data_IF_058786315408
#
_entry.id   IF_058786315408
#
_cell.length_a   1.000
_cell.length_b   1.000
_cell.length_c   1.000
_cell.angle_alpha   90.00
_cell.angle_beta   90.00
_cell.angle_gamma   90.00
#
_symmetry.space_group_name_H-M   'P 1'
#
loop_
_entity.id
_entity.type
_entity.pdbx_description
1 polymer ?
#
# COMPACT_ATOMS: atom_id res chain seq x y z
N UNK A 1 -5.79 1.04 -23.93
CA UNK A 1 -6.07 0.41 -22.56
C UNK A 1 -6.39 1.83 -22.33
N UNK A 2 -7.38 2.19 -22.04
CA UNK A 2 -8.39 3.16 -21.43
C UNK A 2 -9.69 2.50 -20.37
N UNK A 3 -8.72 3.22 -19.07
CA UNK A 3 -10.03 2.27 -17.92
C UNK A 3 -11.59 2.99 -17.43
N UNK A 4 -11.80 4.14 -18.43
CA UNK A 4 -13.09 4.35 -18.70
C UNK A 4 -14.38 3.82 -19.01
N UNK A 5 -13.94 2.09 -19.77
CA UNK A 5 -15.05 1.53 -20.29
C UNK A 5 -15.12 0.42 -19.34
N UNK A 6 -14.09 0.03 -18.24
CA UNK A 6 -13.76 -0.73 -17.22
C UNK A 6 -14.73 -0.49 -15.77
N UNK A 7 -14.29 1.14 -16.05
CA UNK A 7 -15.58 1.48 -14.97
C UNK A 7 -17.05 1.48 -14.68
N UNK A 8 -17.54 1.90 -16.24
CA UNK A 8 -18.57 1.52 -16.65
C UNK A 8 -19.36 0.15 -16.71
N UNK A 9 -18.64 -0.46 -16.81
CA UNK A 9 -19.05 -2.21 -16.59
C UNK A 9 -19.43 -2.34 -15.11
N UNK A 10 -18.62 -2.27 -14.20
CA UNK A 10 -18.07 -2.45 -12.61
C UNK A 10 -19.14 -2.06 -12.27
N UNK A 11 -19.52 -3.24 -11.05
CA UNK A 11 -21.32 -3.34 -10.14
C UNK A 11 -20.79 -3.49 -9.26
N UNK A 12 -21.46 -2.50 -8.33
CA UNK A 12 -21.22 -2.95 -6.89
C UNK A 12 -22.01 -4.42 -6.56
N UNK A 13 -21.14 -4.90 -5.44
CA UNK A 13 -20.91 -6.38 -5.25
C UNK A 13 -22.33 -6.74 -3.93
N UNK A 14 -21.87 -6.17 -3.14
CA UNK A 14 -22.66 -6.63 -1.69
C UNK A 14 -22.34 -5.20 -0.50
N UNK A 15 -23.71 -5.01 -0.10
CA UNK A 15 -23.34 -4.33 0.92
C UNK A 15 -22.65 -4.55 1.88
N UNK A 16 -21.92 -3.74 2.71
CA UNK A 16 -20.88 -3.97 4.03
C UNK A 16 -22.21 -4.31 5.25
N UNK A 17 -21.65 -5.08 5.93
CA UNK A 17 -22.54 -5.44 7.24
C UNK A 17 -22.25 -4.59 8.73
N UNK A 18 -23.12 -3.34 8.76
CA UNK A 18 -23.12 -2.12 9.66
C UNK A 18 -23.19 -2.98 11.18
N UNK A 19 -23.94 -4.33 11.28
CA UNK A 19 -24.74 -4.14 12.55
C UNK A 19 -23.00 -5.15 13.49
N UNK A 20 -22.18 -5.51 12.76
CA UNK A 20 -20.90 -6.06 13.70
C UNK A 20 -19.89 -4.59 14.20
N UNK A 21 -20.19 -4.69 15.36
CA UNK A 21 -19.10 -3.20 15.95
C UNK A 21 -17.69 -3.47 15.57
N UNK A 22 -17.05 -2.24 14.69
CA UNK A 22 -15.84 -1.79 14.56
C UNK A 22 -14.67 -2.56 16.17
N UNK A 23 -13.50 -2.85 15.91
CA UNK A 23 -12.42 -2.77 16.40
C UNK A 23 -11.39 -1.56 16.19
N UNK A 24 -11.42 -1.17 14.59
CA UNK A 24 -10.49 -0.46 14.95
C UNK A 24 -9.17 -0.72 14.49
N UNK A 25 -8.80 -2.21 14.50
CA UNK A 25 -7.68 -3.09 14.11
C UNK A 25 -7.43 -2.96 12.47
N UNK A 26 -6.63 -2.57 12.27
CA UNK A 26 -5.89 -2.85 10.54
C UNK A 26 -5.26 -4.08 10.45
N UNK A 27 -4.91 -4.97 9.71
CA UNK A 27 -4.17 -6.18 9.18
C UNK A 27 -3.65 -5.99 8.18
N UNK A 28 -2.16 -5.64 7.91
CA UNK A 28 -1.48 -5.81 6.65
C UNK A 28 -1.55 -7.44 6.45
N UNK A 29 -1.29 -7.43 5.08
CA UNK A 29 -1.14 -8.82 4.72
C UNK A 29 -0.87 -8.49 3.09
N UNK A 30 0.25 -9.93 2.59
CA UNK A 30 0.46 -9.81 1.44
C UNK A 30 0.12 -11.26 1.13
N UNK A 31 -1.01 -11.32 -0.08
CA UNK A 31 -1.92 -12.27 -0.63
C UNK A 31 -1.29 -13.43 -0.65
N UNK A 32 0.19 -13.80 -1.56
CA UNK A 32 0.52 -14.94 -1.99
C UNK A 32 1.75 -15.61 -1.02
N UNK A 33 2.15 -14.97 -0.01
CA UNK A 33 2.27 -15.59 0.96
C UNK A 33 1.68 -15.51 2.44
N UNK A 34 0.06 -15.50 2.26
CA UNK A 34 -0.85 -15.88 3.48
C UNK A 34 -1.61 -17.61 3.42
N UNK A 35 -2.15 -17.74 2.21
CA UNK A 35 -2.63 -19.31 2.62
C UNK A 35 -3.36 -19.85 0.99
N UNK A 36 -2.66 -20.57 0.39
CA UNK A 36 -2.69 -21.40 -0.67
C UNK A 36 -4.20 -22.19 -0.99
N UNK A 37 -5.02 -21.92 -1.68
CA UNK A 37 -6.01 -22.07 -1.60
C UNK A 37 -6.68 -23.08 -2.85
N UNK A 38 -5.73 -23.06 -3.85
CA UNK A 38 -5.72 -23.73 -4.84
C UNK A 38 -4.74 -25.17 -4.90
N UNK A 39 -3.66 -24.94 -4.08
CA UNK A 39 -2.51 -26.26 -4.04
C UNK A 39 -1.27 -25.94 -4.93
N UNK A 40 -1.32 -24.72 -5.69
CA UNK A 40 0.10 -24.11 -6.45
C UNK A 40 1.55 -23.95 -5.54
N UNK A 41 1.19 -23.64 -4.44
CA UNK A 41 2.46 -23.31 -4.08
C UNK A 41 2.26 -21.93 -3.55
N UNK A 42 1.41 -20.63 -4.21
CA UNK A 42 0.93 -19.67 -3.85
C UNK A 42 0.01 -18.84 -3.34
N UNK A 43 0.27 -17.93 -2.31
CA UNK A 43 -1.15 -17.78 -1.65
C UNK A 43 -2.35 -16.97 -2.74
N UNK A 44 -3.31 -17.22 -2.34
CA UNK A 44 -4.67 -16.21 -3.27
C UNK A 44 -5.74 -16.68 -2.57
N UNK A 45 -6.51 -15.30 -3.52
CA UNK A 45 -7.72 -15.33 -2.64
C UNK A 45 -9.05 -15.99 -2.58
N UNK A 46 -8.46 -17.29 -2.90
CA UNK A 46 -9.18 -18.48 -2.74
C UNK A 46 -8.91 -18.90 -0.39
N UNK A 47 -7.55 -18.99 -0.45
CA UNK A 47 -7.44 -19.32 0.46
C UNK A 47 -7.58 -18.55 1.87
N UNK A 48 -7.55 -17.28 1.30
CA UNK A 48 -7.85 -16.13 1.66
C UNK A 48 -9.31 -15.92 2.41
N UNK A 49 -10.10 -16.19 1.49
CA UNK A 49 -11.37 -16.07 1.78
C UNK A 49 -11.97 -17.14 2.50
N UNK A 50 -11.19 -18.49 2.43
CA UNK A 50 -11.57 -19.61 2.93
C UNK A 50 -10.68 -19.39 4.51
N UNK A 51 -10.33 -18.60 5.12
CA UNK A 51 -9.75 -18.58 6.52
C UNK A 51 -10.32 -17.16 6.69
N UNK A 52 -11.09 -16.49 6.52
CA UNK A 52 -11.57 -14.98 6.97
C UNK A 52 -12.28 -14.99 8.45
N UNK A 53 -12.66 -16.72 8.62
CA UNK A 53 -13.08 -16.46 9.95
C UNK A 53 -11.80 -16.01 11.33
N UNK A 54 -10.71 -16.46 10.64
CA UNK A 54 -8.95 -15.72 11.39
C UNK A 54 -9.35 -14.61 11.91
N UNK A 55 -9.86 -13.65 11.06
CA UNK A 55 -9.65 -11.85 11.12
C UNK A 55 -10.72 -12.06 12.40
N UNK A 56 -12.02 -12.30 12.27
CA UNK A 56 -13.05 -12.09 13.07
C UNK A 56 -12.54 -12.62 14.68
N UNK A 57 -12.22 -13.63 14.92
CA UNK A 57 -11.78 -14.20 15.80
C UNK A 57 -10.94 -13.46 16.49
N UNK A 58 -9.49 -13.07 16.16
CA UNK A 58 -8.20 -11.73 15.93
C UNK A 58 -9.22 -10.46 16.19
N UNK A 59 -10.23 -10.22 15.75
CA UNK A 59 -11.06 -8.85 16.05
C UNK A 59 -10.22 -7.78 15.22
N UNK A 60 -10.10 -8.07 14.01
CA UNK A 60 -9.58 -7.51 12.63
C UNK A 60 -10.75 -7.17 12.17
N UNK A 61 -11.19 -6.01 11.96
CA UNK A 61 -11.84 -5.20 11.22
C UNK A 61 -11.59 -4.69 9.49
N UNK A 62 -10.52 -4.64 9.68
CA UNK A 62 -9.31 -3.74 7.93
C UNK A 62 -8.78 -4.42 7.47
N UNK A 63 -9.01 -5.29 6.78
CA UNK A 63 -7.79 -5.79 5.68
C UNK A 63 -7.29 -4.93 5.00
N UNK A 64 -5.82 -4.89 4.99
CA UNK A 64 -4.78 -3.77 4.08
C UNK A 64 -4.08 -4.81 3.75
N UNK A 65 -4.67 -5.33 1.90
CA UNK A 65 -3.96 -5.69 1.25
C UNK A 65 -2.59 -5.02 0.39
N UNK A 66 -1.48 -5.73 0.65
CA UNK A 66 -0.44 -5.74 -0.53
C UNK A 66 -0.80 -5.45 -2.04
N UNK A 67 0.00 -5.29 -2.90
CA UNK A 67 -0.69 -4.84 -4.41
C UNK A 67 -1.23 -6.53 -4.78
N UNK A 68 -2.31 -6.57 -5.62
CA UNK A 68 -3.01 -7.30 -5.84
C UNK A 68 -3.70 -7.70 -7.81
N UNK A 69 -2.68 -6.48 -8.35
CA UNK A 69 -2.99 -6.27 -9.58
C UNK A 69 -1.78 -7.09 -10.52
N UNK A 70 -2.31 -7.66 -11.61
CA UNK A 70 -0.84 -8.48 -12.36
C UNK A 70 0.12 -7.58 -12.80
N UNK A 71 1.23 -7.97 -12.50
CA UNK A 71 2.69 -7.35 -12.06
C UNK A 71 3.68 -8.10 -12.62
N UNK A 72 4.83 -7.60 -13.34
CA UNK A 72 5.97 -8.43 -13.74
C UNK A 72 6.62 -8.62 -12.96
N UNK A 73 6.96 -8.36 -11.48
CA UNK A 73 7.19 -9.43 -10.47
C UNK A 73 6.49 -10.00 -9.52
N UNK A 74 7.28 -10.76 -8.50
CA UNK A 74 6.06 -11.36 -7.91
C UNK A 74 5.47 -10.56 -6.08
N UNK A 75 6.23 -9.47 -6.53
CA UNK A 75 6.26 -8.74 -5.23
C UNK A 75 4.82 -7.34 -5.27
N UNK A 76 4.30 -7.46 -6.99
CA UNK A 76 2.74 -6.78 -7.29
C UNK A 76 3.06 -4.91 -7.40
N UNK A 77 4.50 -4.66 -7.10
CA UNK A 77 4.53 -3.13 -7.29
C UNK A 77 4.81 -2.30 -8.55
N UNK A 78 5.52 -3.53 -9.30
CA UNK A 78 5.40 -3.07 -10.80
C UNK A 78 3.69 -2.98 -11.27
N UNK A 79 3.02 -2.64 -11.77
CA UNK A 79 2.05 -2.69 -12.15
C UNK A 79 2.01 -2.92 -13.72
N UNK A 80 0.96 -3.85 -14.35
CA UNK A 80 0.53 -3.89 -15.17
C UNK A 80 -0.87 -3.67 -15.98
N UNK A 81 -2.08 -4.15 -15.00
CA UNK A 81 -3.37 -3.15 -15.36
C UNK A 81 -3.71 -3.16 -14.04
N UNK A 82 -4.15 -1.62 -14.04
CA UNK A 82 -4.87 -1.11 -12.34
C UNK A 82 -6.17 -1.57 -12.23
N UNK A 83 -6.98 -2.55 -13.20
CA UNK A 83 -8.51 -2.90 -12.95
C UNK A 83 -8.28 -4.81 -13.09
N UNK A 84 -7.63 -5.19 -13.28
CA UNK A 84 -7.54 -6.61 -13.02
C UNK A 84 -7.13 -6.98 -11.53
N UNK A 85 -7.29 -8.29 -11.46
CA UNK A 85 -6.08 -9.17 -9.96
C UNK A 85 -5.30 -10.27 -10.51
N UNK A 86 -4.46 -10.27 -10.45
CA UNK A 86 -3.17 -11.12 -10.61
C UNK A 86 -3.84 -12.72 -11.46
N UNK A 87 -3.47 -13.25 -12.01
CA UNK A 87 -4.04 -14.67 -12.23
C UNK A 87 -3.69 -15.29 -10.93
N UNK A 88 -2.55 -15.25 -10.43
CA UNK A 88 -1.82 -16.55 -9.36
C UNK A 88 -2.30 -16.08 -8.23
N UNK A 89 -3.49 -14.95 -8.41
CA UNK A 89 -4.30 -14.62 -6.58
C UNK A 89 -5.12 -14.98 -6.94
N UNK A 90 -5.81 -15.56 -8.54
CA UNK A 90 -7.17 -16.44 -8.70
C UNK A 90 -7.99 -15.43 -9.01
N UNK A 91 -7.52 -14.60 -9.37
CA UNK A 91 -8.15 -13.61 -10.74
C UNK A 91 -9.05 -12.73 -10.14
N UNK A 92 -9.77 -12.11 -10.69
CA UNK A 92 -11.53 -11.31 -10.59
C UNK A 92 -12.43 -11.88 -9.55
N UNK A 93 -12.58 -13.11 -10.25
CA UNK A 93 -13.58 -14.00 -9.50
C UNK A 93 -13.38 -14.23 -8.22
N UNK A 94 -12.62 -14.64 -7.87
CA UNK A 94 -11.68 -15.24 -6.56
C UNK A 94 -11.93 -13.93 -5.41
N UNK A 95 -11.61 -13.05 -6.40
CA UNK A 95 -11.30 -11.46 -5.40
C UNK A 95 -13.04 -11.01 -4.85
N UNK A 96 -14.00 -11.23 -6.11
CA UNK A 96 -15.01 -11.07 -5.81
C UNK A 96 -16.05 -11.41 -4.49
N UNK A 97 -15.64 -13.04 -4.48
CA UNK A 97 -15.89 -13.77 -4.03
C UNK A 97 -15.52 -13.61 -2.32
N UNK A 98 -14.09 -13.22 -2.10
CA UNK A 98 -13.53 -12.93 -0.84
C UNK A 98 -13.92 -11.93 -0.36
N UNK A 99 -14.54 -10.62 -1.31
CA UNK A 99 -15.18 -9.10 -0.90
C UNK A 99 -16.34 -9.23 -0.60
N UNK A 100 -17.11 -9.78 -0.87
CA UNK A 100 -18.40 -10.26 -0.74
C UNK A 100 -18.44 -11.27 0.68
N UNK A 101 -17.72 -11.76 0.79
CA UNK A 101 -17.76 -12.64 2.29
C UNK A 101 -17.05 -11.74 3.40
N UNK A 102 -15.90 -10.96 3.46
CA UNK A 102 -14.94 -10.10 4.13
C UNK A 102 -16.34 -8.82 4.60
N UNK A 103 -17.29 -8.44 3.47
CA UNK A 103 -18.15 -7.47 3.99
C UNK A 103 -19.33 -8.11 5.04
N UNK A 104 -19.49 -9.56 4.63
CA UNK A 104 -20.66 -9.80 5.39
C UNK A 104 -20.06 -9.91 6.87
N UNK A 105 -18.99 -10.07 7.11
CA UNK A 105 -18.56 -10.31 8.42
C UNK A 105 -18.25 -8.74 9.09
N UNK A 106 -18.35 -7.67 8.02
CA UNK A 106 -17.86 -6.29 8.95
C UNK A 106 -16.05 -6.02 8.64
N UNK A 107 -15.60 -6.94 8.05
CA UNK A 107 -14.11 -6.16 7.58
C UNK A 107 -14.44 -5.28 6.33
N UNK A 108 -13.69 -4.56 6.34
CA UNK A 108 -12.78 -3.47 5.42
C UNK A 108 -11.32 -3.74 4.46
N UNK A 109 -12.02 -3.35 2.99
CA UNK A 109 -10.63 -3.78 2.71
C UNK A 109 -10.00 -2.66 1.68
N UNK A 110 -8.82 -2.05 2.43
CA UNK A 110 -8.17 -1.49 1.83
C UNK A 110 -6.77 -2.14 0.87
N UNK A 111 -7.02 -1.08 -0.41
CA UNK A 111 -5.82 -1.97 -1.46
C UNK A 111 -4.87 -1.06 -1.31
N UNK A 112 -3.72 -1.59 -1.51
CA UNK A 112 -2.07 -0.55 -1.79
C UNK A 112 -2.57 -0.08 -3.18
N UNK A 113 -2.04 0.78 -3.60
CA UNK A 113 -2.56 1.68 -4.77
C UNK A 113 -0.79 2.54 -5.23
N UNK A 114 -0.41 1.95 -6.47
CA UNK A 114 0.76 2.18 -6.58
C UNK A 114 0.80 3.43 -8.04
N UNK A 115 0.98 4.42 -7.66
CA UNK A 115 0.54 5.62 -9.03
C UNK A 115 1.99 6.30 -8.59
N UNK A 116 2.98 6.11 -8.72
CA UNK A 116 4.44 6.45 -8.71
C UNK A 116 4.61 6.30 -10.55
N UNK A 117 4.57 4.78 -10.67
CA UNK A 117 5.13 4.12 -11.53
C UNK A 117 4.53 3.00 -11.30
N UNK A 118 4.17 2.41 -13.17
CA UNK A 118 4.16 1.41 -13.69
C UNK A 118 5.04 0.46 -13.99
N UNK A 119 5.10 -1.15 -14.65
CA UNK A 119 5.48 -1.79 -14.82
C UNK A 119 6.02 -1.66 -16.07
N UNK A 120 7.31 -1.75 -16.54
CA UNK A 120 7.54 -1.69 -18.26
C UNK A 120 7.08 -2.54 -19.43
N UNK A 121 6.50 -3.25 -18.52
CA UNK A 121 5.61 -3.98 -19.10
C UNK A 121 3.87 -3.75 -19.42
N UNK A 122 3.50 -2.44 -18.88
CA UNK A 122 2.82 -1.76 -18.75
C UNK A 122 2.26 -1.19 -20.12
N UNK A 123 0.23 -1.83 -21.11
CA UNK A 123 0.54 -0.57 -21.95
C UNK A 123 0.64 -0.53 -22.43
N UNK A 124 0.55 0.99 -21.13
CA UNK A 124 0.67 2.88 -21.87
C UNK A 124 2.21 2.92 -21.80
N UNK A 125 3.12 2.62 -20.87
CA UNK A 125 4.31 2.87 -21.39
C UNK A 125 5.05 1.86 -22.44
N UNK A 126 4.42 0.53 -22.92
CA UNK A 126 4.96 0.35 -24.40
C UNK A 126 4.61 1.03 -25.68
N UNK A 127 2.86 1.49 -25.31
CA UNK A 127 2.60 2.54 -26.32
C UNK A 127 3.49 3.73 -26.45
N UNK A 128 3.84 4.54 -25.30
CA UNK A 128 4.56 5.55 -25.32
C UNK A 128 5.61 5.71 -26.03
N UNK A 129 6.87 4.26 -25.88
CA UNK A 129 8.23 4.27 -26.32
C UNK A 129 7.57 3.87 -28.07
N UNK A 130 6.33 3.76 -28.38
CA UNK A 130 6.08 3.51 -29.69
C UNK A 130 5.72 5.13 -30.32
N UNK A 131 5.99 6.11 -29.49
CA UNK A 131 5.26 7.23 -29.92
C UNK A 131 3.77 7.24 -30.35
N UNK A 132 3.34 6.53 -29.85
CA UNK A 132 1.59 6.34 -29.81
C UNK A 132 1.06 7.92 -28.92
N UNK A 133 0.25 8.74 -29.88
CA UNK A 133 0.21 10.42 -29.03
C UNK A 133 -0.13 10.36 -27.83
N UNK A 134 -1.42 9.71 -27.55
CA UNK A 134 -1.55 9.64 -26.07
C UNK A 134 -1.07 9.49 -24.96
N UNK A 135 -0.11 8.29 -25.56
CA UNK A 135 0.24 7.82 -24.22
C UNK A 135 1.73 8.37 -24.13
N UNK A 136 2.23 9.03 -25.17
CA UNK A 136 3.83 9.79 -25.17
C UNK A 136 4.17 10.28 -23.81
N UNK A 137 2.94 11.19 -23.84
CA UNK A 137 2.98 12.27 -22.77
C UNK A 137 2.22 11.32 -21.17
N UNK A 138 1.90 10.20 -21.21
CA UNK A 138 2.23 9.56 -19.54
C UNK A 138 3.15 9.25 -19.46
N UNK A 139 4.51 9.73 -19.43
CA UNK A 139 5.55 9.59 -19.11
C UNK A 139 6.55 10.50 -19.61
N UNK A 140 7.75 10.31 -18.76
CA UNK A 140 8.36 11.48 -19.35
C UNK A 140 9.80 10.64 -20.18
N UNK A 141 9.93 11.06 -21.64
CA UNK A 141 10.70 10.44 -22.55
C UNK A 141 11.65 11.39 -22.44
N UNK A 142 13.02 10.82 -23.04
CA UNK A 142 13.81 11.98 -23.15
C UNK A 142 15.03 11.30 -24.48
N UNK A 143 15.38 12.15 -25.31
CA UNK A 143 16.52 11.27 -26.77
C UNK A 143 17.83 11.96 -26.05
N UNK A 144 18.61 10.66 -26.62
CA UNK A 144 20.04 10.73 -25.91
C UNK A 144 20.56 12.08 -25.94
N UNK A 145 21.13 12.94 -24.98
CA UNK A 145 22.05 13.43 -24.17
C UNK A 145 22.55 13.50 -22.76
N UNK A 146 23.67 13.74 -22.98
CA UNK A 146 25.03 13.34 -22.26
C UNK A 146 24.58 13.66 -20.61
N UNK A 147 25.20 13.62 -19.52
CA UNK A 147 25.65 13.48 -18.41
C UNK A 147 24.73 12.66 -17.24
N UNK A 148 25.09 12.41 -16.37
CA UNK A 148 24.37 10.97 -15.14
C UNK A 148 24.29 11.09 -14.12
N UNK A 149 24.09 12.18 -13.75
CA UNK A 149 23.57 12.41 -12.43
C UNK A 149 21.94 12.18 -11.90
N UNK A 150 21.38 11.57 -12.90
CA UNK A 150 20.00 11.19 -12.86
C UNK A 150 19.64 9.72 -12.58
N UNK A 151 18.22 9.39 -12.03
CA UNK A 151 17.71 8.29 -11.57
C UNK A 151 17.00 7.80 -13.38
N UNK A 152 17.55 7.28 -14.16
CA UNK A 152 16.37 6.96 -15.15
C UNK A 152 16.61 5.53 -16.38
N UNK A 153 15.87 4.82 -16.65
CA UNK A 153 15.82 3.29 -16.92
C UNK A 153 16.14 4.10 -18.71
N UNK A 154 16.63 3.20 -19.42
CA UNK A 154 16.65 3.23 -20.70
C UNK A 154 16.02 1.84 -21.64
N UNK A 155 15.07 2.20 -22.78
CA UNK A 155 14.25 1.28 -23.23
C UNK A 155 15.87 0.58 -24.57
N UNK A 156 16.44 -0.31 -24.04
CA UNK A 156 17.12 -1.14 -24.85
C UNK A 156 17.37 -2.47 -24.77
N UNK A 157 17.79 -3.46 -25.04
CA UNK A 157 17.87 -4.70 -25.18
C UNK A 157 17.86 -5.10 -24.12
N UNK A 158 18.67 -5.25 -23.02
CA UNK A 158 19.19 -5.36 -22.35
C UNK A 158 17.69 -5.32 -21.19
N UNK A 159 17.57 -4.01 -21.06
CA UNK A 159 15.89 -4.03 -20.17
C UNK A 159 15.14 -4.78 -20.32
N UNK A 160 14.89 -5.13 -22.05
CA UNK A 160 13.47 -5.57 -22.49
C UNK A 160 13.93 -7.28 -22.45
N UNK A 161 15.09 -7.76 -22.80
CA UNK A 161 15.25 -9.33 -22.50
C UNK A 161 15.19 -9.57 -20.65
N UNK A 162 14.90 -8.47 -19.70
CA UNK A 162 14.37 -8.87 -18.35
C UNK A 162 12.62 -9.10 -18.23
N UNK A 163 12.25 -9.36 -19.13
CA UNK A 163 10.61 -9.02 -19.43
C UNK A 163 10.19 -10.13 -20.49
N UNK A 164 9.40 -10.86 -19.84
CA UNK A 164 8.48 -11.96 -20.52
C UNK A 164 7.29 -11.45 -21.82
N UNK A 165 6.64 -10.60 -21.26
CA UNK A 165 5.37 -10.04 -21.78
C UNK A 165 5.87 -9.07 -23.05
N UNK A 166 7.20 -9.05 -23.14
CA UNK A 166 7.48 -8.12 -24.71
C UNK A 166 7.46 -8.93 -25.68
N UNK A 167 6.90 -8.44 -26.55
CA UNK A 167 7.23 -8.72 -28.13
C UNK A 167 8.64 -8.66 -28.91
N UNK A 168 9.24 -9.94 -28.61
CA UNK A 168 10.45 -10.11 -28.98
C UNK A 168 11.02 -9.44 -30.57
N UNK A 169 10.13 -9.02 -31.45
CA UNK A 169 10.10 -8.43 -32.83
C UNK A 169 9.84 -7.37 -32.32
N UNK A 170 9.66 -6.57 -31.25
CA UNK A 170 9.63 -5.32 -31.26
C UNK A 170 10.96 -4.42 -30.93
N UNK A 171 11.44 -3.75 -31.74
CA UNK A 171 12.35 -2.96 -31.95
C UNK A 171 12.60 -2.26 -30.52
N UNK A 172 13.70 -1.88 -29.85
CA UNK A 172 14.29 -1.10 -28.84
C UNK A 172 14.42 0.26 -29.11
N UNK A 173 13.50 1.53 -28.77
CA UNK A 173 13.62 2.97 -28.98
C UNK A 173 14.63 3.34 -28.44
N UNK A 174 15.31 3.17 -27.87
CA UNK A 174 16.36 3.75 -27.41
C UNK A 174 16.37 5.27 -26.77
N UNK A 175 14.78 5.12 -26.20
CA UNK A 175 14.35 6.26 -25.37
C UNK A 175 14.80 5.84 -24.00
N UNK A 176 15.24 7.38 -23.27
CA UNK A 176 15.33 7.23 -21.79
C UNK A 176 14.04 7.76 -21.03
N UNK A 177 14.04 7.69 -20.11
CA UNK A 177 12.64 7.53 -19.44
C UNK A 177 12.65 8.02 -17.32
N UNK A 178 12.00 8.69 -16.95
CA UNK A 178 12.09 8.54 -15.44
C UNK A 178 11.74 7.63 -14.61
N UNK A 179 12.88 7.16 -13.89
CA UNK A 179 12.23 5.66 -13.50
C UNK A 179 13.30 5.72 -11.52
N UNK A 180 11.95 5.98 -10.88
CA UNK A 180 13.05 6.61 -9.64
C UNK A 180 13.89 5.39 -8.86
N UNK A 181 13.36 3.93 -9.16
CA UNK A 181 13.21 2.73 -8.22
C UNK A 181 14.52 2.17 -9.10
N UNK A 182 13.89 1.31 -9.92
CA UNK A 182 14.85 1.28 -11.14
C UNK A 182 14.13 0.89 -12.28
N UNK A 183 15.04 0.62 -13.93
CA UNK A 183 14.60 0.79 -15.09
C UNK A 183 13.47 -0.30 -15.54
N UNK A 184 12.96 -1.06 -14.52
CA UNK A 184 11.66 -1.75 -14.78
C UNK A 184 10.68 -1.04 -14.37
N UNK A 185 10.46 0.05 -14.08
CA UNK A 185 9.73 0.78 -12.91
C UNK A 185 9.61 2.35 -13.39
N UNK A 186 9.03 2.71 -14.73
CA UNK A 186 8.87 3.75 -15.54
C UNK A 186 7.65 4.56 -14.56
N UNK A 187 8.46 5.86 -14.46
CA UNK A 187 7.16 6.69 -13.34
C UNK A 187 6.48 7.72 -14.27
N UNK A 188 5.20 7.22 -13.68
CA UNK A 188 3.61 8.15 -14.40
C UNK A 188 4.25 9.80 -14.54
N UNK A 189 4.07 10.48 -15.01
CA UNK A 189 3.81 11.83 -15.61
C UNK A 189 2.49 12.28 -15.32
N UNK A 190 1.73 12.41 -13.77
CA UNK A 190 0.84 12.90 -12.88
C UNK A 190 0.73 14.65 -13.03
N UNK A 191 1.32 14.92 -13.95
CA UNK A 191 0.96 16.44 -14.13
C UNK A 191 0.39 16.22 -15.53
N UNK A 192 0.33 15.75 -16.05
CA UNK A 192 -0.54 15.46 -17.16
C UNK A 192 -1.91 15.03 -16.83
N UNK A 193 -2.87 15.57 -17.11
CA UNK A 193 -4.34 15.60 -16.79
C UNK A 193 -5.22 14.03 -17.63
N UNK A 194 -4.90 13.61 -18.65
CA UNK A 194 -5.31 12.75 -19.26
C UNK A 194 -4.30 11.25 -18.18
N UNK A 195 -3.68 11.33 -17.95
CA UNK A 195 -2.75 10.23 -16.86
C UNK A 195 -3.68 10.37 -15.56
N UNK A 196 -3.83 11.56 -14.89
CA UNK A 196 -4.76 11.45 -13.75
C UNK A 196 -6.12 11.09 -14.26
N UNK A 197 -6.55 11.22 -14.86
CA UNK A 197 -8.47 10.84 -15.73
C UNK A 197 -7.76 9.17 -16.03
N UNK A 198 -7.13 8.93 -16.03
CA UNK A 198 -7.29 7.13 -16.09
C UNK A 198 -6.90 6.69 -14.84
N UNK A 199 -5.74 7.12 -13.48
CA UNK A 199 -6.09 6.46 -12.97
C UNK A 199 -6.85 6.78 -11.97
N UNK A 200 -8.22 7.63 -11.95
CA UNK A 200 -9.05 8.04 -11.38
C UNK A 200 -9.98 7.07 -11.84
N UNK A 201 -10.27 6.72 -12.60
CA UNK A 201 -10.80 5.91 -13.73
C UNK A 201 -10.76 4.24 -13.12
N UNK A 202 -9.63 3.82 -12.84
CA UNK A 202 -9.27 2.90 -12.18
C UNK A 202 -9.42 2.91 -10.29
N UNK A 203 -9.34 3.76 -9.81
CA UNK A 203 -9.88 4.34 -8.62
C UNK A 203 -11.32 3.67 -8.66
N UNK A 204 -12.32 4.33 -9.19
CA UNK A 204 -13.73 4.48 -9.46
C UNK A 204 -13.94 2.91 -9.86
N UNK A 205 -13.44 1.99 -10.42
CA UNK A 205 -13.72 0.98 -10.84
C UNK A 205 -13.33 -0.05 -9.32
N UNK A 206 -12.72 0.44 -8.80
CA UNK A 206 -12.41 -0.48 -7.26
C UNK A 206 -13.62 0.15 -6.12
N UNK A 207 -13.63 1.15 -6.22
CA UNK A 207 -14.79 1.78 -5.20
C UNK A 207 -15.96 1.20 -5.73
N UNK A 208 -16.54 1.34 -6.93
CA UNK A 208 -17.67 0.98 -7.89
C UNK A 208 -17.82 -1.04 -7.54
N UNK A 209 -17.10 -1.30 -7.26
CA UNK A 209 -17.33 -2.63 -6.58
C UNK A 209 -17.48 -3.32 -5.17
N UNK A 210 -16.89 -2.47 -4.22
CA UNK A 210 -16.88 -1.97 -2.68
C UNK A 210 -15.71 -1.95 -2.09
N UNK A 211 -14.63 -1.37 -2.65
CA UNK A 211 -13.45 -1.18 -2.10
C UNK A 211 -13.27 0.08 -0.79
N UNK A 212 -12.76 0.00 0.43
CA UNK A 212 -12.81 0.89 1.13
C UNK A 212 -12.34 1.78 1.63
N UNK A 213 -10.97 1.69 1.12
CA UNK A 213 -9.92 2.36 0.84
C UNK A 213 -8.89 2.27 0.07
N UNK A 214 -7.94 3.39 0.41
CA UNK A 214 -6.18 3.17 -0.76
C UNK A 214 -5.21 3.54 0.38
N UNK A 215 -3.74 2.13 -0.21
CA UNK A 215 -2.62 2.90 1.20
C UNK A 215 -1.71 3.84 -0.19
N UNK A 216 -1.74 4.61 -0.55
CA UNK A 216 -0.77 5.40 -1.38
C UNK A 216 0.57 4.83 -1.57
N UNK A 217 1.47 3.92 -2.03
CA UNK A 217 2.48 3.36 -2.18
C UNK A 217 3.71 4.86 -2.63
N UNK A 218 4.84 4.51 -2.58
CA UNK A 218 5.53 5.20 -2.65
C UNK A 218 5.96 7.12 -2.75
N UNK A 219 5.14 7.12 -1.35
CA UNK A 219 4.12 8.46 -1.24
C UNK A 219 5.18 9.64 -1.46
N UNK A 220 6.40 9.09 -0.79
CA UNK A 220 7.72 10.70 -1.13
C UNK A 220 7.50 10.96 -2.75
N UNK A 221 7.02 10.16 -3.66
CA UNK A 221 7.68 9.96 -4.49
C UNK A 221 6.75 10.78 -5.59
N UNK A 222 5.43 10.40 -5.40
CA UNK A 222 4.46 10.87 -6.29
C UNK A 222 4.36 12.08 -6.27
N UNK A 223 4.45 12.32 -7.94
CA UNK A 223 4.74 13.60 -9.06
C UNK A 223 6.08 14.00 -8.49
N UNK A 224 6.76 13.31 -8.80
CA UNK A 224 8.17 13.73 -8.57
C UNK A 224 8.59 12.92 -10.33
N UNK A 225 8.00 13.20 -11.48
CA UNK A 225 8.10 12.18 -12.77
C UNK A 225 9.15 12.91 -13.54
N UNK A 226 9.79 13.52 -13.28
CA UNK A 226 10.24 14.77 -14.17
C UNK A 226 12.40 14.93 -13.81
N UNK A 227 12.87 14.20 -12.35
CA UNK A 227 13.96 14.43 -12.24
C UNK A 227 15.47 15.41 -12.19
N UNK A 228 14.82 15.97 -11.52
CA UNK A 228 16.29 17.15 -11.56
C UNK A 228 16.04 17.51 -10.10
N UNK A 229 16.67 16.80 -9.12
CA UNK A 229 16.50 17.62 -7.94
C UNK A 229 15.45 17.96 -6.86
N UNK A 230 14.78 17.73 -5.96
CA UNK A 230 13.48 18.11 -5.87
C UNK A 230 12.71 18.43 -6.59
N UNK A 231 11.80 17.13 -6.78
CA UNK A 231 10.26 18.22 -6.77
C UNK A 231 10.19 19.12 -5.40
N UNK A 232 10.05 20.38 -5.97
CA UNK A 232 9.88 21.21 -4.54
C UNK A 232 8.56 21.96 -4.80
N UNK A 233 7.36 20.46 -4.51
CA UNK A 233 6.31 20.66 -3.55
C UNK A 233 6.68 20.92 -2.52
N UNK A 234 7.47 22.18 -1.61
CA UNK A 234 8.04 22.61 -0.37
C UNK A 234 6.50 22.43 0.18
N UNK A 235 5.51 22.94 -0.53
CA UNK A 235 4.13 23.20 0.43
C UNK A 235 3.33 21.98 0.20
N UNK A 236 3.76 21.12 -0.50
CA UNK A 236 2.40 20.04 -0.74
C UNK A 236 1.52 20.13 -1.46
N UNK A 237 1.01 21.01 -2.29
CA UNK A 237 0.14 21.41 -3.27
C UNK A 237 -0.23 20.83 -3.98
N UNK A 238 0.65 20.41 -4.72
CA UNK A 238 0.62 19.95 -6.08
C UNK A 238 -0.33 18.17 -5.34
N UNK A 239 1.00 17.86 -4.82
CA UNK A 239 0.31 16.28 -4.15
C UNK A 239 -0.83 16.32 -3.40
N UNK A 240 -1.30 17.32 -2.95
CA UNK A 240 -2.84 17.50 -1.91
C UNK A 240 -3.81 17.74 -3.11
N UNK A 241 -3.44 18.33 -4.45
CA UNK A 241 -4.65 18.52 -5.39
C UNK A 241 -4.99 16.93 -5.72
N UNK A 242 -4.24 16.73 -6.11
CA UNK A 242 -4.09 15.36 -6.82
C UNK A 242 -5.02 14.49 -6.05
N UNK A 243 -4.70 14.51 -4.41
CA UNK A 243 -5.61 13.29 -3.82
C UNK A 243 -6.27 14.00 -3.84
N UNK A 244 -6.98 15.25 -3.52
CA UNK A 244 -8.49 16.19 -3.52
C UNK A 244 -9.12 15.65 -4.64
N UNK A 245 -9.16 15.73 -5.97
CA UNK A 245 -9.34 15.85 -7.13
C UNK A 245 -9.73 14.25 -7.19
N UNK A 246 -8.86 13.32 -6.47
CA UNK A 246 -9.20 11.72 -6.84
C UNK A 246 -10.46 11.42 -5.69
N UNK A 247 -10.44 12.33 -4.32
CA UNK A 247 -11.51 12.03 -3.49
C UNK A 247 -12.46 12.35 -4.06
N UNK A 248 -13.13 13.62 -4.44
CA UNK A 248 -14.01 14.08 -5.20
C UNK A 248 -14.46 13.35 -6.21
N UNK A 249 -13.73 13.13 -6.95
CA UNK A 249 -14.40 12.31 -8.21
C UNK A 249 -14.50 10.69 -7.86
N UNK A 250 -13.99 9.98 -6.53
CA UNK A 250 -14.64 8.80 -6.08
C UNK A 250 -16.24 9.13 -4.94
N UNK A 251 -16.15 10.15 -4.51
CA UNK A 251 -17.48 10.80 -3.69
C UNK A 251 -18.51 10.65 -4.95
N UNK A 252 -18.56 10.97 -5.73
CA UNK A 252 -19.32 10.78 -6.68
C UNK A 252 -20.10 9.42 -6.89
N UNK A 253 -18.71 8.33 -6.92
CA UNK A 253 -19.43 6.58 -7.34
C UNK A 253 -19.89 6.14 -5.89
N UNK A 254 -19.33 6.61 -4.68
CA UNK A 254 -19.88 6.39 -3.19
C UNK A 254 -21.69 6.76 -2.96
N UNK A 255 -21.90 8.04 -3.62
CA UNK A 255 -23.34 8.26 -3.41
C UNK A 255 -24.36 7.22 -3.68
N UNK A 256 -23.73 6.73 -5.53
CA UNK A 256 -25.02 6.05 -5.49
C UNK A 256 -25.18 4.68 -4.45
N UNK A 257 -24.25 4.50 -3.56
CA UNK A 257 -24.04 3.04 -2.66
C UNK A 257 -24.34 3.51 -1.64
N UNK A 258 -23.78 4.90 -1.13
CA UNK A 258 -23.72 5.56 0.08
C UNK A 258 -24.27 4.60 1.84
N UNK A 259 -25.51 4.22 1.56
CA UNK A 259 -25.89 3.37 2.74
C UNK A 259 -25.70 2.07 2.80
N UNK A 260 -25.11 1.31 1.67
CA UNK A 260 -24.51 0.03 2.00
C UNK A 260 -23.17 -0.16 2.19
N UNK A 261 -22.63 1.39 2.22
CA UNK A 261 -20.70 1.24 2.73
C UNK A 261 -20.58 1.31 4.08
N UNK A 262 -19.47 0.68 4.04
CA UNK A 262 -18.87 1.11 5.30
C UNK A 262 -18.58 2.25 6.20
N UNK A 263 -18.76 3.33 4.87
CA UNK A 263 -18.41 4.76 5.50
C UNK A 263 -19.01 5.25 4.43
N UNK A 264 -19.08 7.12 4.75
CA UNK A 264 -19.67 7.57 3.65
C UNK A 264 -18.65 8.11 2.93
N UNK A 265 -17.19 7.99 2.87
CA UNK A 265 -16.16 8.77 2.25
C UNK A 265 -15.15 7.20 2.30
N UNK A 266 -14.24 7.70 1.07
CA UNK A 266 -13.12 6.81 0.93
C UNK A 266 -12.21 6.80 2.03
N UNK A 267 -11.53 6.37 2.46
CA UNK A 267 -10.18 6.28 3.32
C UNK A 267 -8.51 6.07 2.71
N UNK A 268 -8.14 7.20 2.67
CA UNK A 268 -7.28 7.61 2.29
C UNK A 268 -5.93 7.75 3.05
N UNK A 269 -5.01 7.39 2.64
CA UNK A 269 -3.82 7.41 3.69
C UNK A 269 -2.39 6.98 2.76
N UNK A 270 -0.79 7.36 3.03
CA UNK A 270 0.21 7.28 2.59
C UNK A 270 0.72 6.68 3.47
N UNK A 271 1.90 5.93 2.70
CA UNK A 271 3.07 5.28 3.16
C UNK A 271 4.00 6.42 3.91
N UNK A 272 5.00 6.53 4.79
CA UNK A 272 5.52 7.73 5.85
C UNK A 272 6.19 7.51 6.77
N UNK A 273 7.35 7.58 6.49
CA UNK A 273 8.51 7.33 7.62
C UNK A 273 9.10 7.76 8.83
N UNK A 274 8.11 9.32 8.31
CA UNK A 274 8.27 10.29 9.83
C UNK A 274 7.19 10.50 10.47
N UNK A 275 7.21 11.70 11.62
CA UNK A 275 6.24 12.00 12.51
C UNK A 275 4.92 12.22 11.53
N UNK A 276 3.47 11.80 11.72
CA UNK A 276 2.67 12.13 10.94
C UNK A 276 2.28 13.65 11.24
N UNK A 277 2.65 14.34 11.94
CA UNK A 277 2.65 16.14 11.81
C UNK A 277 3.23 16.71 10.81
N UNK A 278 4.43 16.24 10.26
CA UNK A 278 5.16 16.41 8.96
C UNK A 278 4.36 16.13 7.97
N UNK A 279 3.95 15.72 8.09
CA UNK A 279 2.69 15.54 6.45
C UNK A 279 1.30 16.50 6.20
N UNK A 280 1.08 16.93 7.43
CA UNK A 280 0.21 17.84 7.44
C UNK A 280 -0.35 18.89 5.90
N UNK A 281 0.73 19.14 5.06
CA UNK A 281 0.48 19.99 3.86
C UNK A 281 0.21 18.93 2.91
N UNK A 282 -0.21 17.97 3.31
CA UNK A 282 -1.44 16.69 2.23
C UNK A 282 -2.34 16.21 2.43
N UNK A 283 -2.90 17.46 3.67
CA UNK A 283 -4.16 16.31 4.33
C UNK A 283 -5.27 17.34 3.69
N UNK A 284 -5.06 18.69 3.59
CA UNK A 284 -6.17 19.43 3.49
C UNK A 284 -5.59 20.55 2.10
N UNK A 285 -6.66 21.47 1.18
CA UNK A 285 -6.23 22.16 0.35
C UNK A 285 -6.63 23.76 1.59
N UNK A 286 -5.36 24.46 1.20
CA UNK A 286 -5.19 25.72 2.24
C UNK A 286 -5.93 26.90 1.11
N UNK A 287 -7.59 26.60 1.35
CA UNK A 287 -8.67 27.45 0.76
C UNK A 287 -9.63 27.56 1.49
N UNK A 288 -9.62 28.56 2.21
CA UNK A 288 -10.78 28.83 3.78
C UNK A 288 -11.83 29.05 3.08
N UNK A 289 -11.76 29.53 1.70
CA UNK A 289 -13.64 29.66 1.00
C UNK A 289 -14.38 28.42 0.74
N UNK A 290 -13.68 27.41 1.30
CA UNK A 290 -14.73 25.92 0.86
C UNK A 290 -14.67 25.43 2.32
N UNK A 291 -15.85 24.82 2.24
CA UNK A 291 -16.01 23.72 3.29
C UNK A 291 -15.22 22.51 3.64
N UNK A 292 -15.02 22.20 4.96
CA UNK A 292 -13.57 21.38 5.41
C UNK A 292 -13.46 20.53 4.29
N UNK A 293 -14.89 19.84 4.34
CA UNK A 293 -15.25 18.14 3.67
C UNK A 293 -14.73 18.53 2.34
N UNK A 294 -14.65 19.65 1.45
CA UNK A 294 -14.89 19.76 -0.10
C UNK A 294 -12.71 20.16 0.11
N UNK A 295 -12.14 20.22 0.56
CA UNK A 295 -10.63 20.52 0.60
C UNK A 295 -9.84 19.27 1.30
N UNK A 296 -10.52 18.10 1.73
CA UNK A 296 -9.41 16.67 2.46
C UNK A 296 -8.79 16.12 1.16
N UNK A 297 -7.43 16.18 1.27
CA UNK A 297 -7.33 15.67 0.08
C UNK A 297 -6.70 13.81 0.90
N UNK A 298 -5.89 13.93 1.48
CA UNK A 298 -5.30 12.55 2.31
C UNK A 298 -6.28 12.55 3.58
N UNK A 299 -7.00 11.52 3.83
CA UNK A 299 -6.98 10.77 5.51
C UNK A 299 -6.04 11.54 6.57
N UNK A 300 -4.77 10.56 6.32
CA UNK A 300 -3.89 10.38 7.29
C UNK A 300 -2.21 9.80 6.39
N UNK A 301 -1.70 9.58 7.24
CA UNK A 301 0.16 8.72 6.87
C UNK A 301 0.08 7.39 7.97
N UNK A 302 0.51 6.66 8.04
CA UNK A 302 1.52 5.75 8.44
C UNK A 302 2.54 6.27 9.36
N UNK A 303 2.43 6.18 10.76
CA UNK A 303 3.06 6.48 12.06
C UNK A 303 4.53 5.91 11.61
N UNK A 304 5.65 6.33 10.98
CA UNK A 304 6.95 5.93 11.14
C UNK A 304 7.59 6.20 12.20
N UNK A 305 7.18 6.77 13.17
CA UNK A 305 8.20 7.23 14.13
C UNK A 305 8.13 7.08 15.55
N UNK A 306 6.56 6.97 16.27
CA UNK A 306 6.80 6.97 17.17
C UNK A 306 6.78 5.81 18.15
N UNK A 307 5.95 4.44 17.26
CA UNK A 307 6.09 3.17 17.61
C UNK A 307 7.41 2.72 17.10
N UNK A 308 7.54 1.92 15.74
CA UNK A 308 8.62 1.52 15.58
C UNK A 308 9.68 1.95 15.32
N UNK A 309 10.07 3.65 15.68
CA UNK A 309 11.18 3.28 15.98
C UNK A 309 11.85 3.95 17.38
N UNK A 310 10.56 4.19 17.86
CA UNK A 310 10.62 5.26 19.13
C UNK A 310 11.57 4.09 20.45
N UNK A 311 12.85 4.41 21.41
CA UNK A 311 13.00 3.43 22.13
C UNK A 311 12.16 2.55 23.44
N UNK A 312 11.36 3.54 23.66
CA UNK A 312 9.90 3.17 24.31
C UNK A 312 9.08 2.76 23.62
N UNK A 313 8.01 2.07 24.25
CA UNK A 313 7.08 2.05 23.26
C UNK A 313 5.86 2.18 24.04
N UNK A 314 5.68 2.14 25.57
CA UNK A 314 5.04 2.98 26.22
C UNK A 314 4.33 4.69 25.88
N UNK A 315 3.45 4.73 25.79
CA UNK A 315 2.97 6.48 25.91
C UNK A 315 2.73 6.58 27.31
N UNK A 316 3.59 7.68 27.43
CA UNK A 316 2.95 8.51 28.52
C UNK A 316 2.12 9.26 28.42
N UNK A 317 0.90 9.79 28.89
CA UNK A 317 0.02 10.83 29.04
C UNK A 317 0.53 11.73 28.64
N UNK A 318 1.73 12.64 28.69
CA UNK A 318 1.89 13.63 27.71
C UNK A 318 2.24 13.30 26.71
N UNK A 319 2.73 12.42 26.31
CA UNK A 319 3.04 11.98 24.83
C UNK A 319 2.11 11.62 23.97
N UNK A 320 1.06 10.80 24.34
CA UNK A 320 -0.06 11.22 23.84
C UNK A 320 -1.00 11.99 23.57
N UNK A 321 -1.34 13.19 24.73
CA UNK A 321 -1.53 14.51 24.32
C UNK A 321 -0.67 15.43 23.46
N UNK A 322 0.77 15.02 23.32
CA UNK A 322 1.06 15.28 22.20
C UNK A 322 1.08 14.39 20.74
N UNK A 323 1.08 13.43 20.33
CA UNK A 323 0.63 12.91 19.09
C UNK A 323 -0.97 12.81 19.14
N UNK A 324 -1.92 13.09 19.80
CA UNK A 324 -3.20 14.08 19.63
C UNK A 324 -3.09 15.23 19.14
N UNK A 325 -2.43 16.21 19.41
CA UNK A 325 -2.01 17.59 18.58
C UNK A 325 -1.12 17.77 17.28
N UNK A 326 -0.41 16.70 17.36
CA UNK A 326 -0.01 16.12 15.97
C UNK A 326 -0.92 15.57 14.39
N UNK A 327 -2.04 15.34 15.10
CA UNK A 327 -3.12 14.56 14.31
C UNK A 327 -4.17 16.04 14.00
N UNK A 328 -4.26 16.98 15.07
CA UNK A 328 -5.04 17.55 14.95
C UNK A 328 -4.77 19.11 13.53
N UNK A 329 -5.50 19.15 12.41
CA UNK A 329 -5.49 20.39 11.20
C UNK A 329 -6.35 20.72 11.10
N UNK A 330 -6.61 22.17 11.38
CA UNK A 330 -7.82 22.97 11.26
C UNK A 330 -9.22 22.72 12.51
N UNK A 331 -8.34 21.81 13.54
CA UNK A 331 -9.36 21.57 14.53
C UNK A 331 -10.47 20.34 14.23
N UNK A 332 -9.61 19.55 13.25
CA UNK A 332 -10.23 18.43 12.99
C UNK A 332 -9.27 17.35 13.29
N UNK A 333 -9.23 16.48 14.46
CA UNK A 333 -8.58 15.54 15.02
C UNK A 333 -8.17 14.18 13.70
N UNK A 334 -7.25 13.98 13.53
CA UNK A 334 -7.23 12.45 12.18
C UNK A 334 -7.10 11.50 13.20
N UNK A 335 -7.46 10.22 12.47
CA UNK A 335 -7.20 9.22 12.94
C UNK A 335 -5.44 8.66 12.98
N UNK A 336 -4.95 8.34 14.06
CA UNK A 336 -3.80 7.93 14.16
C UNK A 336 -3.52 6.49 13.71
N UNK A 337 -2.39 6.22 12.82
CA UNK A 337 -2.20 4.99 12.13
C UNK A 337 -0.78 4.11 13.20
N UNK A 338 -0.29 3.62 14.42
CA UNK A 338 0.31 3.06 14.87
C UNK A 338 0.96 1.99 14.34
N UNK A 339 1.77 1.44 14.17
CA UNK A 339 2.21 0.17 13.51
C UNK A 339 3.88 -0.20 14.43
N UNK A 340 4.29 -1.49 14.40
CA UNK A 340 5.50 -1.88 14.53
C UNK A 340 6.27 -2.47 13.97
N UNK A 341 6.09 -3.12 12.49
CA UNK A 341 6.64 -3.76 11.62
C UNK A 341 5.60 -3.54 10.04
N UNK A 342 6.18 -3.81 8.75
CA UNK A 342 5.29 -4.22 7.83
C UNK A 342 6.47 -5.25 7.05
N UNK A 343 5.86 -4.97 5.81
CA UNK A 343 6.72 -5.64 4.35
C UNK A 343 7.67 -5.34 4.04
N UNK A 344 8.54 -3.87 4.45
CA UNK A 344 9.59 -3.48 4.08
C UNK A 344 10.73 -3.40 4.81
N UNK A 345 10.52 -3.47 5.82
CA UNK A 345 11.50 -3.15 7.50
C UNK A 345 11.55 -4.67 7.86
N UNK A 346 12.92 -4.91 8.91
CA UNK A 346 13.19 -6.18 10.12
C UNK A 346 11.79 -6.21 10.80
N UNK A 347 11.13 -7.52 10.95
CA UNK A 347 10.64 -8.04 12.01
C UNK A 347 10.37 -6.78 13.43
N UNK A 348 9.79 -6.12 13.73
CA UNK A 348 9.92 -5.12 15.02
C UNK A 348 10.48 -5.80 16.00
N UNK A 349 10.66 -6.94 16.62
CA UNK A 349 11.12 -7.90 17.57
C UNK A 349 12.44 -8.60 17.46
N UNK A 350 12.67 -8.62 15.88
CA UNK A 350 14.32 -8.26 15.86
C UNK A 350 14.99 -7.52 16.64
N UNK A 351 14.62 -6.60 15.48
CA UNK A 351 15.35 -4.92 15.87
C UNK A 351 15.09 -4.52 17.17
N UNK A 352 14.52 -5.25 18.22
CA UNK A 352 14.50 -4.60 19.44
C UNK A 352 14.97 -5.85 20.40
N UNK A 353 14.86 -7.16 19.91
CA UNK A 353 15.92 -7.90 20.66
C UNK A 353 17.44 -8.10 20.04
N UNK A 354 17.84 -7.49 19.23
CA UNK A 354 18.98 -7.22 18.77
C UNK A 354 19.90 -5.93 19.48
N UNK A 355 19.19 -5.02 19.56
CA UNK A 355 19.12 -3.64 20.53
C UNK A 355 19.69 -4.11 21.75
N UNK A 356 18.58 -4.68 22.34
CA UNK A 356 19.20 -5.15 23.64
C UNK A 356 20.15 -5.94 24.19
N UNK A 357 20.38 -6.87 23.03
CA UNK A 357 21.67 -7.46 22.83
C UNK A 357 22.89 -6.49 23.05
N UNK A 358 23.06 -5.79 22.11
CA UNK A 358 23.69 -5.05 22.02
C UNK A 358 24.07 -4.11 23.22
N UNK A 359 23.12 -3.59 24.04
CA UNK A 359 23.05 -3.08 25.02
C UNK A 359 23.60 -3.53 26.37
N UNK A 360 24.21 -5.27 25.94
CA UNK A 360 24.68 -6.06 27.11
C UNK A 360 25.91 -6.78 26.59
N UNK A 361 26.56 -5.86 25.34
CA UNK A 361 27.69 -6.27 24.76
C UNK A 361 27.26 -7.93 24.14
N UNK A 362 26.27 -8.73 23.95
CA UNK A 362 26.37 -9.39 22.84
C UNK A 362 26.10 -9.77 21.49
N UNK A 363 27.04 -9.70 20.30
CA UNK A 363 26.99 -9.56 19.09
C UNK A 363 26.56 -10.98 18.51
N UNK A 364 25.44 -11.24 18.72
CA UNK A 364 24.81 -12.56 17.67
C UNK A 364 24.48 -11.70 16.48
N UNK A 365 25.10 -12.62 15.60
CA UNK A 365 24.63 -12.76 14.14
C UNK A 365 23.51 -13.49 14.44
N UNK A 366 22.60 -13.37 13.21
CA UNK A 366 20.99 -13.89 13.44
C UNK A 366 20.48 -14.90 14.04
N UNK A 367 21.56 -16.26 14.42
CA UNK A 367 21.29 -17.45 14.57
C UNK A 367 21.25 -17.95 16.12
N UNK A 368 19.71 -18.71 16.33
CA UNK A 368 19.33 -19.27 16.83
C UNK A 368 18.65 -18.55 18.54
N UNK A 369 17.67 -17.64 18.19
CA UNK A 369 16.48 -17.08 19.08
C UNK A 369 15.55 -17.94 18.81
N UNK A 370 15.05 -18.94 19.68
CA UNK A 370 13.99 -19.53 19.57
C UNK A 370 12.52 -18.82 19.85
N UNK A 371 11.93 -19.23 18.54
CA UNK A 371 10.76 -18.32 18.56
C UNK A 371 9.79 -18.71 20.04
N UNK A 372 10.31 -19.46 20.76
CA UNK A 372 9.24 -19.48 22.24
C UNK A 372 10.59 -19.41 23.39
N UNK A 373 11.40 -18.24 23.41
CA UNK A 373 12.12 -17.53 24.48
C UNK A 373 11.23 -16.83 24.76
N UNK A 374 10.76 -16.70 26.24
CA UNK A 374 10.13 -16.28 27.28
C UNK A 374 10.27 -15.13 26.83
N UNK A 375 11.23 -14.64 27.14
CA UNK A 375 11.84 -13.06 27.02
C UNK A 375 10.85 -12.31 25.89
N UNK A 376 11.11 -13.26 24.70
CA UNK A 376 10.90 -13.01 23.54
C UNK A 376 9.33 -12.68 23.60
N UNK A 377 8.52 -13.71 23.72
CA UNK A 377 7.35 -13.78 23.73
C UNK A 377 6.55 -12.57 25.04
N UNK A 378 7.10 -11.83 26.44
CA UNK A 378 6.46 -10.94 26.68
C UNK A 378 7.22 -9.53 26.20
N UNK A 379 8.34 -9.58 25.29
CA UNK A 379 8.52 -8.24 24.49
C UNK A 379 7.43 -7.89 23.76
N UNK A 380 7.09 -9.05 23.07
CA UNK A 380 6.19 -8.93 21.53
C UNK A 380 4.96 -8.82 22.44
N UNK A 381 4.48 -9.60 22.91
CA UNK A 381 3.15 -9.20 23.49
C UNK A 381 3.06 -7.70 24.47
N UNK A 382 3.86 -7.09 24.86
CA UNK A 382 3.81 -6.45 25.38
C UNK A 382 4.00 -5.31 24.59
N UNK A 383 4.68 -5.18 23.32
CA UNK A 383 4.74 -4.17 22.07
C UNK A 383 3.26 -4.36 21.45
N UNK A 384 2.67 -5.12 21.44
CA UNK A 384 1.05 -5.24 20.54
C UNK A 384 0.00 -5.00 21.50
N UNK A 385 0.53 -5.29 22.98
CA UNK A 385 -0.83 -4.67 24.40
C UNK A 385 -0.76 -3.33 23.55
N UNK A 386 0.82 -2.54 24.11
CA UNK A 386 1.13 -1.25 23.72
C UNK A 386 0.86 -0.77 22.71
N UNK A 387 0.78 -1.08 21.81
CA UNK A 387 0.22 -0.57 20.11
C UNK A 387 -1.75 -0.68 20.22
N UNK A 388 -1.67 -1.66 20.40
CA UNK A 388 -3.78 -2.06 20.72
C UNK A 388 -4.71 -1.19 21.88
N UNK A 389 -3.99 -0.80 22.74
CA UNK A 389 -4.41 0.43 23.50
C UNK A 389 -4.71 1.76 23.10
N UNK A 390 -3.81 2.08 22.02
CA UNK A 390 -3.70 3.52 21.22
C UNK A 390 -5.20 3.35 20.59
N UNK A 391 -5.31 5.01 21.05
CA UNK A 391 -6.74 5.63 20.40
C UNK A 391 -6.40 5.80 18.84
N UNK A 392 -5.81 4.92 18.01
CA UNK A 392 -5.87 5.30 17.07
C UNK A 392 -6.47 4.00 15.92
N UNK A 393 -6.20 3.70 15.15
CA UNK A 393 -6.36 2.25 14.16
C UNK A 393 -5.20 2.01 13.75
N UNK A 394 -4.37 0.95 14.82
CA UNK A 394 -3.31 0.18 15.11
C UNK A 394 -3.19 -1.39 13.46
N UNK A 395 -2.01 -1.09 13.27
CA UNK A 395 -1.65 -1.54 12.07
C UNK A 395 -0.87 -3.05 12.34
N UNK A 396 -1.42 -4.06 12.17
CA UNK A 396 -0.78 -5.48 12.91
C UNK A 396 0.17 -5.66 11.10
N UNK A 397 0.84 -6.54 11.33
CA UNK A 397 1.69 -6.87 10.19
C UNK A 397 1.45 -8.72 10.43
N UNK A 398 0.96 -9.16 9.25
CA UNK A 398 0.46 -10.58 9.34
C UNK A 398 1.80 -11.39 9.82
N UNK A 399 1.85 -12.18 11.39
CA UNK A 399 2.25 -12.96 11.76
C UNK A 399 2.69 -12.65 13.10
N UNK A 400 2.68 -11.23 13.29
CA UNK A 400 3.07 -10.52 14.56
C UNK A 400 2.65 -11.26 15.71
N UNK A 401 1.23 -11.38 15.86
CA UNK A 401 0.35 -12.31 16.57
C UNK A 401 1.04 -13.73 16.74
N UNK A 402 1.57 -14.56 15.69
CA UNK A 402 2.31 -15.39 16.12
C UNK A 402 3.95 -15.25 16.09
N UNK A 403 4.18 -14.15 16.69
CA UNK A 403 5.80 -13.66 16.86
C UNK A 403 6.62 -14.61 15.66
N UNK A 404 6.18 -14.20 14.32
CA UNK A 404 6.54 -14.99 13.09
C UNK A 404 7.83 -13.71 13.32
N UNK A 405 9.39 -14.25 12.71
CA UNK A 405 10.31 -13.82 12.71
C UNK A 405 11.14 -13.00 11.10
N UNK A 406 10.49 -13.89 10.13
CA UNK A 406 11.13 -13.18 9.02
C UNK A 406 13.17 -13.60 8.52
N UNK A 407 13.41 -13.08 7.52
CA UNK A 407 14.98 -13.11 7.73
C UNK A 407 15.36 -11.63 7.80
N UNK A 408 16.33 -11.18 7.68
CA UNK A 408 16.78 -9.89 7.65
C UNK A 408 16.42 -8.90 5.82
N UNK A 409 15.92 -7.93 6.36
CA UNK A 409 15.59 -7.43 4.44
C UNK A 409 16.81 -7.14 4.02
N UNK A 410 18.20 -6.74 4.81
CA UNK A 410 19.48 -6.28 4.18
C UNK A 410 19.45 -7.40 3.22
N UNK A 411 19.06 -9.29 3.12
CA UNK A 411 19.17 -9.85 1.79
C UNK A 411 17.97 -9.60 0.69
N UNK A 412 16.81 -9.69 1.37
CA UNK A 412 15.30 -9.08 0.26
C UNK A 412 14.54 -9.02 1.04
N UNK A 413 13.77 -8.38 0.49
CA UNK A 413 12.14 -8.16 1.36
C UNK A 413 11.29 -9.40 1.33
N UNK A 414 12.01 -10.69 0.50
CA UNK A 414 11.21 -11.95 0.59
C UNK A 414 11.33 -12.41 1.65
N UNK A 415 12.43 -12.19 2.28
CA UNK A 415 12.67 -12.55 3.73
C UNK A 415 11.83 -12.26 5.18
N UNK A 416 11.58 -10.91 4.31
CA UNK A 416 10.13 -10.06 5.45
C UNK A 416 8.68 -10.75 5.45
N UNK A 417 8.21 -11.24 4.22
CA UNK A 417 7.50 -11.71 3.21
C UNK A 417 7.06 -13.40 3.38
N UNK A 418 7.77 -14.14 4.24
CA UNK A 418 7.23 -15.58 4.79
C UNK A 418 6.13 -16.28 4.55
N UNK A 419 6.12 -17.37 4.19
CA UNK A 419 4.81 -17.96 3.90
C UNK A 419 3.85 -17.92 5.74
N UNK A 420 3.04 -17.67 5.79
CA UNK A 420 1.94 -17.66 6.97
C UNK A 420 1.94 -19.41 7.52
N UNK A 421 2.17 -19.26 9.12
CA UNK A 421 2.24 -20.39 9.69
C UNK A 421 0.96 -20.90 10.42
N UNK A 422 0.37 -21.24 9.45
CA UNK A 422 -1.24 -21.97 9.50
C UNK A 422 -0.84 -23.40 10.82
N UNK A 423 -1.28 -23.93 11.59
CA UNK A 423 -1.04 -25.24 12.42
C UNK A 423 -1.52 -25.92 11.20
N UNK A 424 -0.60 -27.32 11.23
CA UNK A 424 -1.36 -28.19 10.65
C UNK A 424 -2.62 -29.16 10.94
N UNK A 425 -3.77 -28.20 10.60
CA UNK A 425 -5.32 -29.38 11.21
C UNK A 425 -5.19 -30.79 10.57
N UNK A 426 -3.96 -31.18 9.79
CA UNK A 426 -4.05 -32.03 8.82
C UNK A 426 -3.08 -33.18 8.98
N UNK A 427 -2.66 -32.84 10.05
CA UNK A 427 -1.68 -34.24 11.05
C UNK A 427 -2.32 -34.12 12.37
N UNK A 428 -3.79 -34.55 12.55
CA UNK A 428 -3.87 -35.70 13.95
C UNK A 428 -4.43 -37.36 13.73
#
# INVERSE_FOLDING_TARGET
MSYEGEFKNAKFIVPFNKSIKPSNVMYQLTIYSFADGNNDGIGDFIGLNENLEYFSNLGIDTLYLSPIHPASSYHGYDVIDYTDVAPELGGMEAFDQFLINAHKKGIKVIMDWVINHTSFEHPWFQAGLQNKDEFDKFYNFYNFQYNCEKKYGVDDSSTRNLFYNIDSNQKSSYKRYVAEFWGGMPDLNLKNSKTRKEIINAMKFWVKKGVDGFRFDAFYYIMNSENKHEFKDATGLEKRKLFNEQRLALREVIKETKDQRSSDDIFFFGEWWNKPSKAHKYFAINDTTKPYEERIGLNIVIDGSHFKNGFFIETSKKDYEKILKEHEVEGHIRTWLPFLDNHDEDRWINKRYYNNQLIFGVKTFYLEIKQNDFKVLNVMSYGLSNLLIQSGNPILYNGNELNMRGGPQAHSDAFLREAFKWSNKKTK
#
